data_IF_521627741475
#
_entry.id   IF_521627741475
#
_cell.length_a   1.000
_cell.length_b   1.000
_cell.length_c   1.000
_cell.angle_alpha   90.00
_cell.angle_beta   90.00
_cell.angle_gamma   90.00
#
_symmetry.space_group_name_H-M   'P 1'
#
loop_
_entity.id
_entity.type
_entity.pdbx_description
1 polymer ?
#
# COMPACT_ATOMS: atom_id res chain seq x y z
N UNK A 1 12.90 6.21 6.69
CA UNK A 1 13.42 5.69 5.56
C UNK A 1 13.41 7.12 5.11
N UNK A 2 14.25 7.29 4.21
CA UNK A 2 14.86 8.99 3.41
C UNK A 2 14.30 8.48 1.98
N UNK A 3 13.50 9.61 1.69
CA UNK A 3 12.40 9.67 0.47
C UNK A 3 13.08 10.66 -0.49
N UNK A 4 13.59 10.58 -1.52
CA UNK A 4 14.23 11.57 -2.50
C UNK A 4 13.83 12.26 -2.86
N UNK A 5 12.20 12.53 -3.11
CA UNK A 5 11.38 13.35 -3.57
C UNK A 5 10.01 13.45 -2.49
N UNK A 6 9.46 14.37 -2.16
CA UNK A 6 8.22 14.51 -1.63
C UNK A 6 7.39 13.49 -1.40
N UNK A 7 7.09 12.96 -0.59
CA UNK A 7 5.38 12.01 -0.96
C UNK A 7 4.09 12.83 0.10
N UNK A 8 3.65 13.70 -0.69
CA UNK A 8 2.90 14.48 -0.08
C UNK A 8 1.35 13.49 0.01
N UNK A 9 1.12 12.63 -0.39
CA UNK A 9 -0.04 11.56 -0.08
C UNK A 9 0.60 10.16 0.42
N UNK A 10 -0.15 9.74 1.60
CA UNK A 10 -0.02 8.47 1.82
C UNK A 10 -0.62 7.38 1.98
N UNK A 11 -1.04 6.31 1.40
CA UNK A 11 -2.13 5.31 1.32
C UNK A 11 -2.64 4.80 2.93
N UNK A 12 -1.34 4.04 2.98
CA UNK A 12 -1.42 3.75 4.25
C UNK A 12 0.30 3.08 4.94
N UNK A 13 0.35 3.06 6.21
CA UNK A 13 1.10 2.70 6.83
C UNK A 13 1.32 2.12 8.55
N UNK A 14 2.54 1.45 8.79
CA UNK A 14 2.73 1.28 10.18
C UNK A 14 2.86 2.04 11.30
N UNK A 15 2.38 2.62 11.99
CA UNK A 15 1.92 3.48 13.25
C UNK A 15 2.83 3.01 13.89
N UNK A 16 4.20 3.15 14.68
CA UNK A 16 4.65 2.48 15.73
C UNK A 16 4.14 2.80 17.02
N UNK A 17 3.68 3.44 17.29
CA UNK A 17 2.95 4.51 18.58
C UNK A 17 2.36 3.56 18.72
N UNK A 18 1.09 3.00 18.27
CA UNK A 18 -0.13 2.42 18.53
C UNK A 18 0.06 0.47 18.55
N UNK A 19 0.94 0.41 17.43
CA UNK A 19 1.23 -0.34 16.44
C UNK A 19 0.42 -1.22 16.20
N UNK A 20 -0.36 -0.13 15.19
CA UNK A 20 -1.52 -0.56 14.32
C UNK A 20 -1.28 -0.51 12.88
N UNK A 21 -2.01 -0.55 11.93
CA UNK A 21 -1.74 -0.34 10.52
C UNK A 21 -3.04 0.79 10.67
N UNK A 22 -2.72 2.06 9.80
CA UNK A 22 -3.58 3.44 9.11
C UNK A 22 -3.22 3.13 7.83
N UNK A 23 -4.27 3.60 7.78
CA UNK A 23 -4.27 3.93 5.91
C UNK A 23 -5.56 5.05 5.87
N UNK A 24 -5.40 5.60 4.37
CA UNK A 24 -6.71 6.93 4.16
C UNK A 24 -7.67 5.90 3.27
N UNK A 25 -8.85 6.56 3.98
CA UNK A 25 -9.94 5.84 3.62
C UNK A 25 -10.16 6.67 1.73
N UNK A 26 -9.74 6.01 0.97
CA UNK A 26 -9.75 5.86 -0.43
C UNK A 26 -11.49 6.19 -1.53
N UNK A 27 -12.84 5.45 -0.49
CA UNK A 27 -13.85 5.74 -0.98
C UNK A 27 -14.42 6.92 -0.68
N UNK A 28 -13.80 7.87 0.02
CA UNK A 28 -14.54 9.23 0.71
C UNK A 28 -13.76 10.19 -0.13
N UNK A 29 -12.42 10.36 -0.53
CA UNK A 29 -12.06 11.15 -1.30
C UNK A 29 -12.68 11.43 -2.92
N UNK A 30 -12.41 12.84 -3.08
CA UNK A 30 -11.81 13.73 -3.07
C UNK A 30 -12.47 14.55 -1.11
N UNK A 31 -13.45 14.11 -0.98
CA UNK A 31 -14.39 15.26 -0.66
C UNK A 31 -13.91 15.33 1.28
N UNK A 32 -13.28 13.80 1.62
CA UNK A 32 -12.93 14.09 3.16
C UNK A 32 -11.36 12.99 3.35
N UNK A 33 -10.68 13.78 3.81
CA UNK A 33 -9.54 12.61 4.25
C UNK A 33 -9.23 12.06 5.83
N UNK A 34 -10.15 10.68 5.81
CA UNK A 34 -10.24 10.04 6.60
C UNK A 34 -9.11 9.21 6.65
N UNK A 35 -8.41 9.20 8.04
CA UNK A 35 -7.78 7.76 8.43
C UNK A 35 -7.94 7.16 9.74
N UNK A 36 -8.03 6.07 8.94
CA UNK A 36 -8.31 4.65 9.84
C UNK A 36 -7.24 3.85 10.08
N UNK A 37 -7.29 3.49 11.53
CA UNK A 37 -6.45 3.13 11.77
C UNK A 37 -6.94 1.28 12.61
N UNK A 38 -6.07 0.32 12.78
CA UNK A 38 -6.76 -1.05 13.46
C UNK A 38 -5.80 -2.27 13.31
N UNK A 39 -5.79 -2.91 13.98
CA UNK A 39 -5.06 -3.67 14.06
C UNK A 39 -5.42 -5.43 14.23
N UNK A 40 -7.01 -5.31 13.39
CA UNK A 40 -7.54 -6.10 13.43
C UNK A 40 -7.88 -6.70 12.01
N UNK A 41 -7.15 -7.65 11.65
CA UNK A 41 -7.55 -7.94 10.29
C UNK A 41 -8.25 -8.66 9.31
N UNK A 42 -9.80 -8.56 10.37
CA UNK A 42 -11.01 -8.85 9.77
C UNK A 42 -11.43 -7.16 9.19
N UNK A 43 -11.13 -6.45 10.14
CA UNK A 43 -11.66 -4.91 9.79
C UNK A 43 -10.64 -4.35 8.48
N UNK A 44 -9.81 -4.87 8.45
CA UNK A 44 -8.56 -4.71 6.80
C UNK A 44 -9.23 -5.17 5.84
N UNK A 45 -9.53 -6.40 5.92
CA UNK A 45 -11.00 -8.06 5.25
C UNK A 45 -11.32 -6.58 4.43
N UNK A 46 -12.58 -6.00 5.27
CA UNK A 46 -13.94 -5.26 4.78
C UNK A 46 -12.93 -3.61 4.58
N UNK A 47 -12.14 -3.66 4.80
CA UNK A 47 -11.46 -1.99 4.12
C UNK A 47 -11.00 -2.38 2.54
N UNK A 48 -10.50 -3.59 2.17
CA UNK A 48 -10.29 -3.75 1.08
C UNK A 48 -11.63 -3.93 0.48
N UNK A 49 -12.15 -4.94 0.83
CA UNK A 49 -13.37 -5.26 -0.47
C UNK A 49 -14.44 -3.51 -0.44
N UNK A 50 -14.73 -3.30 0.73
CA UNK A 50 -15.01 -1.67 0.38
C UNK A 50 -14.38 -0.81 -0.39
N UNK A 51 -13.36 -1.10 -0.58
CA UNK A 51 -12.33 -0.32 -1.91
C UNK A 51 -11.85 1.19 -0.42
N UNK A 52 -11.86 1.11 0.43
CA UNK A 52 -11.24 2.14 1.67
C UNK A 52 -9.62 1.95 0.77
N UNK A 53 -9.04 1.01 1.05
CA UNK A 53 -7.58 0.20 0.13
C UNK A 53 -7.84 -0.84 -0.83
N UNK A 54 -7.02 0.51 -1.67
CA UNK A 54 -7.29 -0.24 -3.10
C UNK A 54 -5.66 -0.37 -3.85
N UNK A 55 -5.75 -0.87 -5.19
CA UNK A 55 -4.25 -0.76 -6.30
C UNK A 55 -3.77 -2.00 -5.49
N UNK A 56 -3.04 -2.66 -6.69
CA UNK A 56 -2.65 -4.25 -6.08
C UNK A 56 -1.53 -3.96 -5.49
N UNK A 57 -0.80 -3.47 -5.61
CA UNK A 57 0.56 -3.17 -4.27
C UNK A 57 0.46 -2.60 -2.68
N UNK A 58 -0.83 -1.64 -3.07
CA UNK A 58 -1.07 -1.25 -1.83
C UNK A 58 -2.43 -2.36 -0.86
N UNK A 59 -2.89 -3.02 -1.61
CA UNK A 59 -3.12 -4.24 -1.04
C UNK A 59 -2.66 -5.33 -0.45
N UNK A 60 -1.46 -5.61 -1.26
CA UNK A 60 -0.61 -6.54 -0.51
C UNK A 60 0.32 -6.24 0.24
N UNK A 61 0.71 -4.77 0.17
CA UNK A 61 1.38 -4.03 1.51
C UNK A 61 0.17 -4.69 2.97
N UNK A 62 -0.59 -4.02 2.48
CA UNK A 62 -1.66 -3.75 3.61
C UNK A 62 -2.28 -4.99 4.34
N UNK A 63 -2.03 -5.92 3.71
CA UNK A 63 -2.38 -7.56 4.00
C UNK A 63 -0.88 -7.68 4.89
N UNK A 64 -0.20 -7.91 4.22
CA UNK A 64 1.16 -8.16 5.25
C UNK A 64 1.40 -7.18 6.80
N UNK A 65 1.19 -5.74 6.73
CA UNK A 65 1.37 -5.21 7.85
C UNK A 65 -0.27 -5.63 8.61
N UNK A 66 -0.94 -6.05 7.98
CA UNK A 66 -2.25 -6.08 8.84
C UNK A 66 -1.94 -8.01 9.81
N UNK A 67 -1.26 -8.37 9.37
CA UNK A 67 -0.51 -10.07 9.89
C UNK A 67 0.51 -9.99 10.52
N UNK A 68 1.03 -8.87 10.12
CA UNK A 68 2.53 -8.40 11.45
C UNK A 68 1.87 -7.95 12.84
N UNK A 69 1.18 -6.96 12.35
CA UNK A 69 0.38 -6.29 13.66
C UNK A 69 -0.28 -7.39 14.52
N UNK A 70 -1.56 -8.33 13.64
CA UNK A 70 -2.50 -8.55 14.29
C UNK A 70 -1.51 -9.60 15.40
N UNK A 71 -0.58 -10.60 14.66
CA UNK A 71 0.84 -11.20 15.56
C UNK A 71 1.25 -10.37 16.77
N UNK A 72 1.41 -9.18 16.41
CA UNK A 72 2.30 -8.45 18.04
C UNK A 72 0.92 -8.41 18.58
N UNK A 73 -0.21 -8.36 18.56
CA UNK A 73 -1.40 -8.06 19.45
C UNK A 73 -1.62 -9.68 20.15
N UNK A 74 -1.77 -10.98 19.58
CA UNK A 74 -1.91 -12.02 20.04
C UNK A 74 -0.52 -12.67 20.09
N UNK A 75 0.40 -12.19 20.42
CA UNK A 75 1.91 -12.67 20.96
C UNK A 75 1.94 -13.63 22.03
N UNK A 76 0.63 -12.75 23.34
CA UNK A 76 1.09 -13.46 24.21
C UNK A 76 -0.07 -14.99 24.89
N UNK A 77 -0.57 -15.24 23.54
CA UNK A 77 -1.19 -16.74 23.35
C UNK A 77 0.13 -17.95 23.19
N UNK A 78 -0.52 -19.32 23.52
CA UNK A 78 0.09 -20.33 23.36
C UNK A 78 0.64 -20.51 22.03
N UNK A 79 1.93 -21.33 21.62
CA UNK A 79 2.59 -20.82 19.76
C UNK A 79 1.58 -21.55 18.97
N UNK A 80 0.88 -22.89 19.46
CA UNK A 80 -0.12 -23.28 18.31
C UNK A 80 -1.28 -22.52 18.16
N UNK A 81 -1.80 -21.90 18.84
CA UNK A 81 -2.89 -21.20 18.59
C UNK A 81 -2.87 -19.71 18.84
N UNK A 82 -1.65 -19.14 18.56
CA UNK A 82 -0.81 -17.85 18.19
C UNK A 82 -0.92 -18.39 16.39
N UNK A 83 0.00 -19.46 15.96
CA UNK A 83 -0.09 -19.85 14.17
C UNK A 83 -1.37 -20.12 13.76
N UNK A 84 -2.29 -20.87 14.42
CA UNK A 84 -3.83 -20.79 14.23
C UNK A 84 -4.16 -19.92 13.80
N UNK A 85 -4.26 -18.99 14.62
CA UNK A 85 -5.55 -17.42 14.52
C UNK A 85 -4.22 -16.69 13.05
N UNK A 86 -3.39 -16.66 13.14
CA UNK A 86 -2.37 -15.96 12.43
C UNK A 86 -2.44 -16.42 11.13
N UNK A 87 -2.46 -17.77 10.09
CA UNK A 87 -3.30 -18.56 9.20
C UNK A 87 -4.65 -18.00 9.08
N UNK A 88 -5.42 -17.90 10.17
CA UNK A 88 -7.24 -17.85 10.18
C UNK A 88 -7.17 -16.14 9.56
N UNK A 89 -6.22 -15.46 9.64
CA UNK A 89 -6.10 -13.87 9.02
C UNK A 89 -5.66 -13.60 7.97
N UNK A 90 -4.79 -14.84 7.17
CA UNK A 90 -4.03 -14.74 6.22
C UNK A 90 -5.57 -15.26 5.14
N UNK A 91 -5.52 -16.27 5.69
CA UNK A 91 -6.73 -17.08 4.98
C UNK A 91 -8.32 -16.17 4.58
N UNK A 92 -8.44 -14.94 5.63
CA UNK A 92 -9.30 -14.00 5.37
C UNK A 92 -8.60 -13.13 4.62
N UNK A 93 -7.40 -12.37 4.82
CA UNK A 93 -6.99 -11.41 3.95
C UNK A 93 -7.02 -12.32 2.13
N UNK A 94 -6.35 -13.53 2.01
CA UNK A 94 -6.79 -14.14 0.57
C UNK A 94 -7.87 -14.00 0.05
N UNK A 95 -9.28 -13.91 0.75
CA UNK A 95 -10.44 -13.84 -0.13
C UNK A 95 -10.96 -13.00 -0.36
N UNK A 96 -10.55 -11.41 0.01
CA UNK A 96 -10.80 -9.95 -0.64
C UNK A 96 -10.46 -10.00 -1.98
N UNK A 97 -9.58 -10.05 -3.01
CA UNK A 97 -9.48 -9.52 -3.89
C UNK A 97 -8.60 -11.03 -4.55
N UNK A 98 -9.34 -12.11 -5.09
CA UNK A 98 -8.73 -13.44 -5.68
C UNK A 98 -7.92 -13.04 -7.15
N UNK A 99 -7.50 -12.10 -7.80
CA UNK A 99 -7.20 -11.66 -8.88
C UNK A 99 -5.85 -10.73 -8.75
N UNK A 100 -5.93 -10.10 -7.17
CA UNK A 100 -4.92 -9.26 -6.48
C UNK A 100 -3.48 -10.08 -6.79
N UNK A 101 -2.70 -10.33 -7.72
CA UNK A 101 -1.44 -11.08 -7.36
C UNK A 101 0.00 -10.70 -6.30
N UNK A 102 -0.07 -9.13 -6.12
CA UNK A 102 0.43 -8.84 -4.81
C UNK A 102 0.13 -9.23 -3.70
N UNK A 103 -1.31 -9.22 -3.20
CA UNK A 103 -1.50 -10.41 -2.27
C UNK A 103 -1.46 -11.69 -1.80
N UNK A 104 -1.45 -12.28 -2.94
CA UNK A 104 -0.65 -13.65 -2.67
C UNK A 104 0.55 -13.90 -2.40
N UNK A 105 1.37 -12.77 -3.23
CA UNK A 105 2.62 -12.68 -2.90
C UNK A 105 3.14 -12.69 -1.98
N UNK A 106 2.17 -11.47 -1.24
CA UNK A 106 2.76 -10.93 -0.08
C UNK A 106 2.56 -11.95 1.34
N UNK A 107 1.51 -12.50 1.33
CA UNK A 107 0.80 -13.24 2.22
C UNK A 107 1.47 -14.85 2.62
N UNK A 108 1.85 -15.22 0.29
CA UNK A 108 2.97 -15.87 0.84
C UNK A 108 4.35 -15.97 1.55
N UNK A 109 4.51 -14.66 1.51
CA UNK A 109 6.34 -14.22 2.33
C UNK A 109 5.49 -14.63 3.61
N UNK A 110 4.65 -14.03 3.99
CA UNK A 110 4.24 -13.95 5.76
C UNK A 110 4.01 -15.54 5.97
N UNK A 111 3.56 -16.05 5.28
CA UNK A 111 3.69 -17.46 5.60
C UNK A 111 5.08 -18.30 5.80
N UNK A 112 5.86 -18.13 4.76
CA UNK A 112 7.34 -18.78 4.83
C UNK A 112 7.49 -18.00 5.98
N UNK A 113 7.82 -16.84 6.40
CA UNK A 113 8.33 -16.29 7.83
C UNK A 113 7.63 -17.30 8.74
N UNK A 114 6.01 -17.50 8.86
CA UNK A 114 5.68 -18.31 9.99
C UNK A 114 6.03 -19.83 10.00
N UNK A 115 6.65 -20.23 8.87
CA UNK A 115 6.84 -21.50 8.85
C UNK A 115 8.13 -22.00 8.99
N UNK A 116 9.03 -21.32 8.79
CA UNK A 116 10.64 -20.74 9.19
C UNK A 116 11.07 -20.16 10.08
N UNK A 117 10.28 -19.92 10.64
CA UNK A 117 10.84 -19.62 12.43
C UNK A 117 11.37 -20.27 13.13
N UNK A 118 12.57 -20.42 13.59
CA UNK A 118 13.08 -21.68 14.12
C UNK A 118 13.05 -21.12 15.88
N UNK A 119 11.92 -20.21 16.34
CA UNK A 119 11.60 -19.61 17.53
C UNK A 119 10.17 -20.48 17.83
N UNK A 120 10.28 -20.74 19.14
CA UNK A 120 9.13 -21.45 20.03
C UNK A 120 8.22 -20.06 20.88
N UNK A 121 8.79 -19.11 20.85
CA UNK A 121 8.49 -17.92 21.23
C UNK A 121 7.75 -17.01 20.17
N UNK A 122 6.17 -16.98 20.68
CA UNK A 122 5.38 -15.92 19.93
C UNK A 122 5.56 -14.86 19.49
N UNK A 123 6.49 -14.45 20.45
CA UNK A 123 6.67 -12.70 20.63
C UNK A 123 8.03 -12.66 19.67
N UNK A 124 9.02 -13.82 19.16
CA UNK A 124 9.61 -13.28 18.67
C UNK A 124 9.53 -13.68 16.79
N UNK A 125 8.40 -14.32 16.77
CA UNK A 125 7.50 -14.46 15.46
C UNK A 125 6.79 -13.12 14.99
N UNK A 126 6.36 -12.82 15.85
CA UNK A 126 5.57 -11.51 15.48
C UNK A 126 6.38 -10.49 15.17
N UNK A 127 7.89 -10.28 15.94
CA UNK A 127 8.53 -9.41 15.18
C UNK A 127 9.30 -9.45 13.64
N UNK A 128 9.54 -11.14 13.75
CA UNK A 128 9.78 -11.46 12.37
C UNK A 128 9.00 -10.99 11.64
N UNK A 129 7.77 -11.67 11.84
CA UNK A 129 6.60 -10.83 11.02
C UNK A 129 6.30 -9.44 10.48
N UNK A 130 6.15 -8.48 11.49
CA UNK A 130 6.43 -7.22 11.05
C UNK A 130 7.19 -6.76 10.49
N UNK A 131 8.71 -7.55 10.81
CA UNK A 131 9.91 -7.12 10.30
C UNK A 131 9.40 -7.38 8.67
N UNK A 132 9.42 -8.69 8.21
CA UNK A 132 8.82 -9.02 6.85
C UNK A 132 7.90 -8.13 6.37
N UNK A 133 6.86 -7.46 6.67
CA UNK A 133 5.69 -6.75 6.00
C UNK A 133 6.74 -5.45 5.97
N UNK A 134 7.36 -4.79 6.72
CA UNK A 134 7.94 -4.05 6.67
C UNK A 134 9.14 -3.50 5.10
N UNK A 135 9.81 -4.87 5.17
CA UNK A 135 10.39 -4.81 3.81
C UNK A 135 9.59 -4.76 2.91
N UNK A 136 8.50 -5.92 3.03
CA UNK A 136 7.74 -5.61 2.02
C UNK A 136 6.43 -3.81 1.53
N UNK A 137 6.71 -3.70 2.59
CA UNK A 137 6.38 -2.00 2.06
C UNK A 137 7.79 -1.24 1.48
N UNK A 138 9.01 -1.23 2.22
CA UNK A 138 9.81 -0.55 1.84
C UNK A 138 10.31 -1.16 0.32
N UNK A 139 10.35 -2.21 -0.32
CA UNK A 139 10.58 -2.87 -1.42
C UNK A 139 9.38 -2.08 -2.18
N UNK A 140 8.35 -2.43 -2.07
CA UNK A 140 7.62 -1.31 -3.08
C UNK A 140 7.88 0.26 -3.11
N UNK A 141 7.61 0.33 -1.77
CA UNK A 141 8.75 2.01 -2.46
C UNK A 141 9.58 2.12 -3.24
N UNK A 142 10.93 1.41 -3.04
CA UNK A 142 11.83 1.87 -3.85
C UNK A 142 11.56 0.88 -5.17
N UNK A 143 10.39 0.02 -5.69
CA UNK A 143 10.51 0.09 -7.02
C UNK A 143 9.69 0.90 -7.94
N UNK A 144 8.22 1.69 -7.13
CA UNK A 144 7.88 2.57 -7.34
C UNK A 144 8.69 3.56 -7.34
N UNK A 145 9.98 4.00 -6.80
CA UNK A 145 10.77 5.31 -7.01
C UNK A 145 11.24 4.62 -8.53
N UNK A 146 12.18 3.83 -8.79
CA UNK A 146 13.04 3.37 -10.04
C UNK A 146 12.00 3.31 -11.08
N UNK A 147 10.74 2.76 -10.72
CA UNK A 147 9.78 3.00 -11.78
C UNK A 147 9.70 4.08 -12.55
N UNK A 148 9.01 5.43 -11.19
CA UNK A 148 9.27 7.00 -11.27
C UNK A 148 10.51 7.55 -12.69
N UNK A 149 11.79 7.20 -11.67
CA UNK A 149 13.25 7.60 -12.16
C UNK A 149 13.14 7.33 -13.46
N UNK A 150 13.07 5.43 -13.48
CA UNK A 150 13.35 5.07 -15.13
C UNK A 150 12.84 5.50 -16.32
N UNK A 151 10.91 5.66 -16.02
CA UNK A 151 10.00 6.09 -16.63
C UNK A 151 10.23 7.99 -16.98
N UNK A 152 10.52 8.76 -16.07
CA UNK A 152 10.61 9.89 -16.33
C UNK A 152 11.56 10.43 -17.30
N UNK A 153 13.26 9.59 -17.62
CA UNK A 153 14.12 9.79 -18.82
C UNK A 153 13.12 9.09 -20.16
N UNK A 154 11.79 8.88 -20.39
CA UNK A 154 10.94 8.73 -21.53
C UNK A 154 10.02 10.08 -21.56
N UNK A 155 9.98 10.86 -20.94
CA UNK A 155 9.02 12.34 -21.06
C UNK A 155 9.45 13.22 -21.09
N UNK A 156 9.66 13.99 -22.57
CA UNK A 156 10.13 15.09 -23.04
C UNK A 156 9.53 16.35 -22.11
N UNK A 157 10.30 17.26 -22.24
CA UNK A 157 10.10 18.76 -22.01
C UNK A 157 8.77 18.94 -22.88
N UNK A 158 7.68 19.37 -22.11
CA UNK A 158 6.75 20.48 -22.70
C UNK A 158 5.44 18.76 -22.92
N UNK A 159 5.67 17.72 -22.58
CA UNK A 159 4.84 16.94 -22.92
C UNK A 159 3.14 17.24 -22.28
N UNK A 160 2.49 16.25 -22.62
CA UNK A 160 0.67 16.30 -22.42
C UNK A 160 1.06 14.75 -22.51
N UNK A 161 0.63 14.14 -21.09
CA UNK A 161 0.56 12.97 -20.60
C UNK A 161 -1.03 12.78 -20.55
N UNK A 162 -1.23 11.14 -21.10
CA UNK A 162 -2.52 10.82 -20.74
C UNK A 162 -2.84 9.69 -20.02
N UNK A 163 -3.61 9.46 -18.69
CA UNK A 163 -3.38 8.62 -18.22
C UNK A 163 -4.63 8.08 -17.41
N UNK A 164 -4.82 6.82 -17.12
CA UNK A 164 -6.09 6.37 -16.72
C UNK A 164 -6.23 5.46 -15.68
N UNK A 165 -7.25 5.77 -14.99
CA UNK A 165 -7.25 4.79 -13.91
C UNK A 165 -6.53 5.66 -12.63
N UNK A 166 -5.95 4.88 -11.69
CA UNK A 166 -5.41 5.32 -9.99
C UNK A 166 -4.34 4.73 -10.39
N UNK A 167 -3.04 5.01 -10.56
CA UNK A 167 -1.73 4.22 -10.34
C UNK A 167 -0.69 5.30 -9.79
N UNK A 168 -1.15 6.19 -8.64
CA UNK A 168 -0.54 6.80 -7.53
C UNK A 168 -0.25 6.51 -6.16
N UNK A 169 0.15 7.21 -5.34
CA UNK A 169 0.46 6.94 -4.09
C UNK A 169 -0.39 6.12 -3.31
N UNK A 170 -2.00 6.48 -3.88
CA UNK A 170 -2.82 6.00 -2.85
C UNK A 170 -3.11 4.54 -3.06
N UNK A 171 -2.49 4.28 -4.42
CA UNK A 171 -3.01 2.81 -5.11
C UNK A 171 -1.56 1.55 -4.61
N UNK A 172 -0.73 2.39 -4.19
CA UNK A 172 1.03 1.75 -3.74
C UNK A 172 0.93 2.16 -2.28
N UNK A 173 2.46 1.59 -1.97
CA UNK A 173 3.18 2.38 -0.81
C UNK A 173 3.75 3.81 -0.48
N UNK A 174 3.88 4.25 -1.49
CA UNK A 174 4.39 6.05 -1.66
C UNK A 174 4.39 5.63 -3.26
N UNK A 175 4.38 6.92 -3.63
CA UNK A 175 4.71 7.32 -4.84
C UNK A 175 3.54 7.11 -6.13
N UNK A 176 3.59 5.40 -6.20
CA UNK A 176 2.73 5.30 -7.37
C UNK A 176 3.50 4.45 -8.74
N UNK A 177 2.57 3.92 -9.43
CA UNK A 177 3.92 3.59 -10.79
C UNK A 177 3.52 4.59 -11.88
N UNK A 178 2.47 4.40 -12.64
CA UNK A 178 2.25 5.78 -14.06
C UNK A 178 2.71 7.23 -13.74
N UNK A 179 1.90 6.75 -11.85
CA UNK A 179 1.62 8.29 -11.63
C UNK A 179 2.85 8.61 -10.89
N UNK A 180 4.32 8.30 -10.78
CA UNK A 180 5.44 8.20 -9.54
C UNK A 180 6.48 8.55 -11.42
N UNK A 181 6.28 8.19 -12.36
CA UNK A 181 6.89 8.56 -13.64
C UNK A 181 6.56 10.25 -13.78
N UNK A 182 5.25 10.48 -13.89
CA UNK A 182 4.56 11.72 -14.23
C UNK A 182 5.05 12.90 -12.43
N UNK A 183 4.96 12.04 -11.80
CA UNK A 183 5.45 13.14 -10.44
C UNK A 183 7.23 13.11 -10.37
N UNK A 184 8.28 11.94 -10.59
CA UNK A 184 9.61 12.33 -10.89
C UNK A 184 9.56 13.23 -12.15
N UNK A 185 9.12 13.23 -13.02
CA UNK A 185 9.36 14.35 -14.10
C UNK A 185 9.05 16.01 -13.84
N UNK A 186 7.94 16.15 -12.97
CA UNK A 186 8.08 17.07 -12.86
C UNK A 186 8.67 17.94 -11.42
N UNK A 187 9.19 16.90 -10.45
CA UNK A 187 10.30 16.76 -9.87
C UNK A 187 10.83 17.09 -10.29
N UNK A 188 12.03 17.00 -11.41
CA UNK A 188 12.77 17.13 -12.12
C UNK A 188 13.14 18.58 -13.20
N UNK A 189 11.80 18.99 -12.78
CA UNK A 189 11.44 20.61 -13.40
C UNK A 189 11.43 20.49 -14.97
N UNK A 190 10.71 19.39 -15.16
CA UNK A 190 10.31 19.26 -16.74
C UNK A 190 8.42 19.91 -16.84
N UNK A 191 8.56 20.98 -17.24
CA UNK A 191 7.16 21.15 -17.93
C UNK A 191 6.22 20.36 -18.65
N UNK A 192 5.04 19.80 -17.85
CA UNK A 192 4.18 18.49 -18.18
C UNK A 192 2.89 19.06 -18.16
N UNK A 193 1.97 18.33 -18.55
CA UNK A 193 0.31 18.12 -18.77
C UNK A 193 0.18 17.18 -18.02
N UNK A 194 -1.22 16.60 -17.68
CA UNK A 194 -1.92 15.52 -17.17
C UNK A 194 -3.18 15.50 -17.73
N UNK A 195 -3.62 14.79 -18.52
CA UNK A 195 -4.77 14.35 -18.75
C UNK A 195 -5.77 13.33 -18.36
N UNK A 196 -6.21 13.48 -17.17
CA UNK A 196 -6.41 12.08 -16.12
C UNK A 196 -7.95 11.81 -16.68
N UNK A 197 -8.27 10.64 -17.33
CA UNK A 197 -9.58 10.14 -17.98
C UNK A 197 -10.57 10.06 -16.70
N UNK A 198 -11.69 9.69 -16.70
CA UNK A 198 -12.71 10.01 -15.49
C UNK A 198 -12.52 8.49 -14.55
N UNK A 199 -12.66 7.44 -15.81
CA UNK A 199 -12.43 6.28 -15.24
C UNK A 199 -13.72 5.92 -14.54
N UNK A 200 -14.93 5.37 -15.33
CA UNK A 200 -15.94 4.36 -15.13
C UNK A 200 -15.53 3.31 -14.52
N UNK A 201 -16.45 3.06 -13.84
CA UNK A 201 -17.81 2.87 -13.26
C UNK A 201 -17.26 3.99 -11.67
N UNK A 202 -16.55 3.67 -11.24
CA UNK A 202 -15.58 4.00 -9.73
C UNK A 202 -15.15 5.46 -9.82
N UNK A 203 -14.84 5.72 -10.51
CA UNK A 203 -14.22 7.27 -11.26
C UNK A 203 -12.77 7.58 -10.67
N UNK A 204 -12.23 6.57 -10.88
CA UNK A 204 -10.63 6.84 -10.14
C UNK A 204 -10.09 7.96 -10.75
N UNK A 205 -10.02 7.97 -11.69
CA UNK A 205 -8.85 9.28 -12.40
C UNK A 205 -9.56 10.60 -11.89
N UNK A 206 -10.91 10.49 -11.54
CA UNK A 206 -11.56 12.20 -11.54
C UNK A 206 -11.33 12.40 -10.11
N UNK A 207 -11.47 11.11 -9.32
CA UNK A 207 -11.77 11.05 -7.63
C UNK A 207 -10.06 11.34 -7.06
N UNK A 208 -9.59 10.27 -7.41
CA UNK A 208 -7.83 9.98 -6.77
C UNK A 208 -6.92 10.02 -7.13
N UNK A 209 -6.74 10.15 -8.87
CA UNK A 209 -5.54 11.03 -9.70
C UNK A 209 -5.22 12.47 -9.96
N UNK A 210 -6.76 12.74 -10.03
CA UNK A 210 -6.43 14.31 -9.63
C UNK A 210 -6.65 14.91 -8.67
N UNK A 211 -7.09 14.06 -7.66
CA UNK A 211 -7.07 14.43 -5.66
C UNK A 211 -5.24 14.84 -5.70
N UNK A 212 -4.87 13.77 -6.13
CA UNK A 212 -3.35 13.53 -5.80
C UNK A 212 -2.62 14.84 -6.58
N UNK A 213 -2.70 14.82 -7.90
CA UNK A 213 -2.07 15.70 -8.88
C UNK A 213 -2.27 16.85 -8.51
N UNK A 214 -3.11 17.72 -8.02
CA UNK A 214 -3.77 18.79 -7.41
C UNK A 214 -2.78 19.02 -6.21
N UNK A 215 -2.85 18.14 -5.08
CA UNK A 215 -1.88 17.90 -3.64
C UNK A 215 -0.63 18.38 -3.85
N UNK A 216 0.18 18.20 -5.28
CA UNK A 216 1.35 18.23 -5.52
C UNK A 216 1.43 19.45 -6.68
N UNK A 217 0.29 20.12 -6.93
CA UNK A 217 0.42 21.01 -7.93
C UNK A 217 0.79 20.72 -9.00
N UNK A 218 0.42 19.78 -9.96
CA UNK A 218 0.37 19.18 -11.11
C UNK A 218 -0.34 19.22 -11.63
N UNK A 219 0.22 20.52 -12.70
CA UNK A 219 -1.23 20.71 -13.62
C UNK A 219 -1.78 19.93 -14.87
#
# INVERSE_FOLDING_TARGET
MEYPYPVAVKALWFDETSKTLCWLNTSKLPHEEEVICSDNPWRVTQAIVNMEIRGAPAIGVAAALSIGVYALRISDQPLELFAKKVREAMNALLKTRPTAYNLFYAISRMERVLEKAESNDPHRIAELLVKEALEIYKEDVEANLKIGEYGAELIPDGATILTHCNAGALATSAYGTALAIIKVAWYKGKRIKVIATETRPVLQGARLTVYELAKEGIP
#
